data_IF_744904178020
#
_entry.id   IF_744904178020
#
_cell.length_a   1.000
_cell.length_b   1.000
_cell.length_c   1.000
_cell.angle_alpha   90.00
_cell.angle_beta   90.00
_cell.angle_gamma   90.00
#
_symmetry.space_group_name_H-M   'P 1'
#
loop_
_entity.id
_entity.type
_entity.pdbx_description
1 polymer ?
#
# COMPACT_ATOMS: atom_id res chain seq x y z
N UNK A 1 -25.67 -5.06 43.56
CA UNK A 1 -23.95 -4.53 42.98
C UNK A 1 -23.61 -5.35 42.16
N UNK A 2 -24.21 -5.41 40.67
CA UNK A 2 -23.38 -6.08 39.84
C UNK A 2 -22.50 -5.36 38.43
N UNK A 3 -22.40 -4.31 38.63
CA UNK A 3 -21.85 -2.98 37.85
C UNK A 3 -20.43 -3.17 37.42
N UNK A 4 -19.88 -3.88 38.06
CA UNK A 4 -18.16 -4.09 38.31
C UNK A 4 -17.54 -4.88 37.01
N UNK A 5 -18.59 -5.77 37.02
CA UNK A 5 -17.92 -6.90 36.08
C UNK A 5 -18.11 -7.19 34.98
N UNK A 6 -19.13 -6.03 34.37
CA UNK A 6 -19.33 -5.77 32.91
C UNK A 6 -18.46 -4.65 32.32
N UNK A 7 -17.90 -3.67 33.18
CA UNK A 7 -17.44 -3.12 32.00
C UNK A 7 -15.60 -3.88 32.05
N UNK A 8 -14.93 -4.39 32.92
CA UNK A 8 -13.92 -5.07 32.79
C UNK A 8 -13.57 -6.28 31.92
N UNK A 9 -14.74 -6.83 31.21
CA UNK A 9 -15.06 -7.43 29.79
C UNK A 9 -14.68 -6.29 28.86
N UNK A 10 -15.91 -5.50 28.48
CA UNK A 10 -15.50 -4.41 27.57
C UNK A 10 -13.95 -3.60 27.30
N UNK A 11 -13.35 -4.21 28.72
CA UNK A 11 -11.60 -2.75 28.09
C UNK A 11 -10.68 -4.29 27.71
N UNK A 12 -10.83 -5.43 27.82
CA UNK A 12 -10.38 -6.62 28.18
C UNK A 12 -10.42 -7.09 26.09
N UNK A 13 -11.88 -6.59 25.62
CA UNK A 13 -12.10 -7.04 24.19
C UNK A 13 -11.60 -5.94 23.54
N UNK A 14 -11.56 -4.59 23.85
CA UNK A 14 -10.83 -3.01 23.45
C UNK A 14 -9.30 -3.40 23.39
N UNK A 15 -9.04 -3.75 24.46
CA UNK A 15 -7.33 -3.97 23.92
C UNK A 15 -6.98 -4.86 22.75
N UNK A 16 -7.69 -6.36 23.27
CA UNK A 16 -7.41 -7.54 22.12
C UNK A 16 -7.99 -7.15 20.75
N UNK A 17 -8.83 -6.05 20.89
CA UNK A 17 -9.05 -5.40 19.18
C UNK A 17 -8.38 -4.40 18.67
N UNK A 18 -7.42 -3.89 19.50
CA UNK A 18 -6.67 -2.83 19.43
C UNK A 18 -4.87 -3.14 19.00
N UNK A 19 -4.81 -4.38 19.59
CA UNK A 19 -3.57 -5.33 19.63
C UNK A 19 -3.45 -5.46 18.17
N UNK A 20 -4.82 -6.70 17.65
CA UNK A 20 -4.58 -7.00 16.70
C UNK A 20 -4.62 -6.01 15.30
N UNK A 21 -5.42 -4.85 15.58
CA UNK A 21 -5.28 -3.62 14.61
C UNK A 21 -4.05 -2.98 14.34
N UNK A 22 -3.06 -2.85 15.52
CA UNK A 22 -1.59 -2.89 15.27
C UNK A 22 -0.87 -3.87 14.44
N UNK A 23 -1.10 -5.15 14.81
CA UNK A 23 -0.35 -5.66 13.74
C UNK A 23 -0.70 -5.94 12.52
N UNK A 24 -1.57 -5.36 12.19
CA UNK A 24 -1.83 -5.36 10.36
C UNK A 24 -1.34 -3.83 10.14
N UNK A 25 -0.54 -3.33 11.12
CA UNK A 25 -0.08 -2.09 10.19
C UNK A 25 1.19 -2.13 9.56
N UNK A 26 1.88 -3.35 9.63
CA UNK A 26 3.50 -3.87 9.68
C UNK A 26 3.27 -3.22 7.96
N UNK A 27 4.72 -2.60 7.55
CA UNK A 27 4.37 -1.85 6.24
C UNK A 27 4.73 -3.46 5.54
N UNK A 28 4.09 -3.35 4.62
CA UNK A 28 4.73 -4.15 3.73
C UNK A 28 6.11 -3.85 2.82
N UNK A 29 7.08 -4.18 2.96
CA UNK A 29 7.89 -4.10 2.45
C UNK A 29 8.32 -4.43 0.72
N UNK A 30 8.81 -3.57 -0.20
CA UNK A 30 8.41 -3.90 -1.74
C UNK A 30 9.04 -4.92 -2.10
N UNK A 31 8.49 -5.85 -2.66
CA UNK A 31 9.53 -6.90 -3.11
C UNK A 31 10.54 -6.50 -4.64
N UNK A 32 11.87 -6.45 -3.30
CA UNK A 32 12.74 -5.84 -4.12
C UNK A 32 13.01 -7.20 -4.51
N UNK A 33 13.30 -7.26 -6.08
CA UNK A 33 14.13 -8.35 -6.58
C UNK A 33 15.93 -8.78 -6.35
N UNK A 34 16.04 -9.51 -6.24
CA UNK A 34 17.87 -9.87 -5.59
C UNK A 34 18.49 -9.07 -6.52
N UNK A 35 19.53 -8.00 -6.41
CA UNK A 35 20.49 -7.54 -7.46
C UNK A 35 21.97 -8.99 -7.49
N UNK A 36 21.86 -9.44 -8.78
CA UNK A 36 22.87 -10.35 -8.76
C UNK A 36 23.93 -9.68 -10.16
N UNK A 37 25.06 -9.77 -10.44
CA UNK A 37 26.03 -8.85 -10.80
C UNK A 37 25.36 -9.16 -12.74
N UNK A 38 24.87 -10.58 -12.31
CA UNK A 38 24.51 -11.10 -14.01
C UNK A 38 22.64 -11.04 -14.58
N UNK A 39 22.58 -9.98 -13.37
CA UNK A 39 20.90 -9.92 -13.35
C UNK A 39 20.33 -8.66 -14.07
N UNK A 40 19.11 -8.33 -14.37
CA UNK A 40 18.40 -7.27 -14.31
C UNK A 40 18.04 -6.80 -13.80
N UNK A 41 18.03 -5.50 -12.94
CA UNK A 41 17.04 -5.05 -12.07
C UNK A 41 15.92 -4.28 -12.53
N UNK A 42 15.31 -4.26 -11.95
CA UNK A 42 13.73 -3.86 -12.10
C UNK A 42 12.98 -2.92 -10.89
N UNK A 43 13.19 -1.58 -10.89
CA UNK A 43 11.94 -0.88 -9.72
C UNK A 43 11.42 0.49 -10.16
N UNK A 44 10.05 -0.03 -9.48
CA UNK A 44 9.61 0.93 -10.31
C UNK A 44 9.54 2.25 -8.88
N UNK A 45 9.63 3.16 -9.57
CA UNK A 45 10.17 5.18 -8.95
C UNK A 45 8.58 4.94 -8.22
N UNK A 46 8.61 5.60 -7.15
CA UNK A 46 7.46 5.98 -5.79
C UNK A 46 6.56 5.83 -6.38
N UNK A 47 5.50 7.10 -7.09
CA UNK A 47 4.48 7.49 -8.04
C UNK A 47 4.36 6.36 -8.79
N UNK A 48 5.09 4.95 -9.07
CA UNK A 48 4.69 4.22 -10.31
C UNK A 48 4.82 4.82 -11.97
N UNK A 49 5.05 6.09 -11.84
CA UNK A 49 5.43 6.86 -13.02
C UNK A 49 6.43 6.57 -13.79
N UNK A 50 7.30 6.17 -13.40
CA UNK A 50 8.67 5.20 -14.19
C UNK A 50 9.20 4.25 -13.91
N UNK A 51 10.08 3.23 -14.83
CA UNK A 51 10.40 2.14 -14.55
C UNK A 51 12.29 2.30 -14.17
N UNK A 52 13.00 2.52 -13.30
CA UNK A 52 14.36 2.23 -13.68
C UNK A 52 14.83 0.27 -14.00
N UNK A 53 15.22 0.64 -14.98
CA UNK A 53 16.43 -0.69 -15.42
C UNK A 53 17.48 -0.43 -15.63
N UNK A 54 18.11 -1.36 -14.79
CA UNK A 54 19.55 -0.89 -14.01
C UNK A 54 20.18 -2.56 -14.89
N UNK A 55 21.19 -2.53 -15.44
CA UNK A 55 21.79 -4.21 -15.72
C UNK A 55 23.20 -3.77 -15.85
N UNK A 56 24.25 -4.91 -15.40
CA UNK A 56 25.69 -5.08 -15.41
C UNK A 56 26.11 -5.60 -16.45
N UNK A 57 27.83 -5.82 -16.65
CA UNK A 57 28.17 -6.89 -17.01
C UNK A 57 28.66 -6.41 -18.50
N UNK A 58 28.36 -4.61 -18.86
CA UNK A 58 28.44 -4.59 -20.12
C UNK A 58 29.76 -4.00 -20.18
N UNK A 59 30.20 -3.58 -21.58
CA UNK A 59 31.71 -3.08 -22.09
C UNK A 59 31.36 -1.70 -21.63
N UNK A 60 32.21 -0.82 -20.91
CA UNK A 60 32.40 0.44 -20.30
C UNK A 60 32.04 1.44 -21.77
N UNK A 61 31.50 2.52 -21.45
CA UNK A 61 31.02 3.63 -22.75
C UNK A 61 30.77 2.55 -24.09
N UNK A 62 30.14 1.41 -23.64
CA UNK A 62 29.48 0.95 -25.04
C UNK A 62 27.87 1.46 -25.36
N UNK A 63 27.58 1.20 -26.68
CA UNK A 63 26.38 1.39 -26.80
C UNK A 63 25.52 0.09 -26.75
N UNK A 64 24.50 0.39 -26.20
CA UNK A 64 23.41 -0.69 -25.98
C UNK A 64 22.39 -0.43 -26.19
N UNK A 65 21.48 -1.60 -26.52
CA UNK A 65 20.11 -1.31 -27.37
C UNK A 65 18.64 -2.41 -26.09
N UNK A 66 18.48 -0.86 -25.84
CA UNK A 66 17.12 -1.39 -24.93
C UNK A 66 15.65 -1.29 -25.29
N UNK A 67 15.50 -2.82 -25.74
CA UNK A 67 13.61 -2.64 -26.23
C UNK A 67 12.50 -3.54 -25.37
N UNK A 68 11.69 -2.83 -25.37
CA UNK A 68 10.32 -3.44 -24.31
C UNK A 68 9.81 -4.63 -25.74
N UNK A 69 9.53 -5.53 -24.97
CA UNK A 69 8.74 -6.09 -26.29
C UNK A 69 8.94 -6.24 -27.72
N UNK A 70 8.15 -5.91 -28.15
CA UNK A 70 8.90 -5.88 -29.88
C UNK A 70 9.04 -4.80 -30.01
N UNK A 71 9.00 -3.39 -29.52
CA UNK A 71 9.06 -1.80 -29.87
C UNK A 71 10.81 -1.64 -29.40
N UNK A 72 11.65 -1.36 -30.04
CA UNK A 72 12.85 -0.47 -30.04
C UNK A 72 12.51 1.00 -28.70
N UNK A 73 12.80 0.78 -27.53
CA UNK A 73 12.81 2.47 -26.76
C UNK A 73 13.62 2.59 -26.76
N UNK A 74 15.19 2.62 -26.63
CA UNK A 74 16.43 3.71 -26.66
C UNK A 74 17.38 2.85 -26.52
N UNK A 75 18.07 3.50 -27.22
CA UNK A 75 20.07 3.44 -26.95
C UNK A 75 20.32 4.05 -25.70
N UNK A 76 21.59 3.48 -24.96
CA UNK A 76 21.77 3.64 -23.89
C UNK A 76 23.36 3.16 -23.76
N UNK A 77 24.21 4.15 -22.99
CA UNK A 77 26.14 3.89 -23.05
C UNK A 77 25.91 3.27 -21.89
N UNK A 78 26.70 2.66 -21.03
CA UNK A 78 27.27 1.83 -20.46
C UNK A 78 28.40 3.02 -19.48
N UNK A 79 28.22 3.20 -18.14
CA UNK A 79 28.91 3.93 -17.60
C UNK A 79 30.58 3.38 -17.06
N UNK A 80 31.31 3.78 -16.54
CA UNK A 80 32.87 3.86 -16.57
C UNK A 80 32.73 2.08 -16.03
N UNK A 81 31.69 1.90 -15.52
CA UNK A 81 32.07 0.55 -14.73
C UNK A 81 31.04 -0.84 -15.20
N UNK A 82 30.62 -0.24 -16.50
CA UNK A 82 29.74 -1.47 -17.42
C UNK A 82 28.15 -1.57 -16.99
N UNK A 83 28.14 -0.67 -16.35
CA UNK A 83 26.18 -0.52 -15.53
C UNK A 83 25.98 0.69 -16.32
N UNK A 84 24.76 -0.18 -16.84
CA UNK A 84 23.49 0.65 -17.45
C UNK A 84 22.42 1.08 -16.58
N UNK A 85 21.91 2.24 -16.90
CA UNK A 85 20.72 2.84 -15.97
C UNK A 85 19.61 3.94 -17.05
N UNK A 86 18.78 2.73 -17.63
CA UNK A 86 17.74 3.51 -18.12
C UNK A 86 16.31 3.76 -17.36
N UNK A 87 16.27 4.99 -17.24
CA UNK A 87 14.86 5.42 -16.70
C UNK A 87 13.35 5.27 -18.25
N UNK A 88 13.00 4.17 -17.91
CA UNK A 88 11.82 3.87 -19.01
C UNK A 88 10.26 4.79 -18.50
N UNK A 89 9.43 5.93 -18.83
CA UNK A 89 8.49 6.33 -18.84
C UNK A 89 7.63 5.87 -18.51
N UNK A 90 6.17 5.90 -18.51
CA UNK A 90 5.04 4.79 -18.28
C UNK A 90 4.20 5.44 -19.61
N UNK A 91 4.69 6.53 -20.19
CA UNK A 91 4.36 6.32 -21.73
C UNK A 91 4.29 5.15 -22.62
N UNK A 92 5.88 4.86 -22.46
CA UNK A 92 6.68 3.92 -23.15
C UNK A 92 6.17 2.62 -22.74
N UNK A 93 5.83 2.23 -21.36
CA UNK A 93 5.31 0.99 -20.45
C UNK A 93 3.78 0.93 -20.92
N UNK A 94 2.62 1.98 -20.96
CA UNK A 94 1.94 1.74 -21.76
C UNK A 94 1.40 1.02 -23.06
N UNK A 95 2.43 1.29 -23.95
CA UNK A 95 2.64 0.80 -24.78
C UNK A 95 2.83 -0.78 -25.04
N UNK A 96 3.56 -1.32 -23.81
CA UNK A 96 4.18 -2.34 -23.68
C UNK A 96 3.50 -3.17 -22.25
N UNK A 97 2.27 -3.57 -22.87
CA UNK A 97 0.92 -4.04 -21.49
C UNK A 97 1.64 -4.92 -20.41
N UNK A 98 1.62 -4.71 -19.22
CA UNK A 98 1.81 -5.74 -17.93
C UNK A 98 1.93 -7.17 -18.79
N UNK A 99 3.09 -7.83 -18.31
CA UNK A 99 3.80 -8.46 -18.97
C UNK A 99 4.59 -8.98 -20.07
N UNK A 100 5.00 -7.45 -20.45
CA UNK A 100 6.47 -7.59 -21.75
C UNK A 100 7.40 -7.82 -20.93
N UNK A 101 8.36 -8.18 -21.92
CA UNK A 101 9.62 -8.46 -21.79
C UNK A 101 10.71 -7.32 -21.65
N UNK A 102 11.54 -6.77 -21.20
CA UNK A 102 12.52 -5.72 -21.10
C UNK A 102 13.46 -6.97 -21.46
N UNK A 103 14.39 -6.40 -22.90
CA UNK A 103 15.69 -6.77 -23.72
C UNK A 103 16.51 -6.03 -23.76
N UNK A 104 18.01 -6.09 -23.08
CA UNK A 104 19.14 -5.43 -23.12
C UNK A 104 19.73 -6.43 -24.13
N UNK A 105 20.50 -5.87 -25.16
CA UNK A 105 21.80 -6.48 -25.81
C UNK A 105 22.60 -5.41 -26.30
N UNK A 106 23.52 -5.30 -26.03
CA UNK A 106 25.48 -5.12 -25.84
C UNK A 106 26.55 -6.25 -25.83
N UNK A 107 27.51 -5.42 -25.76
CA UNK A 107 28.82 -6.25 -26.02
C UNK A 107 29.23 -6.69 -24.00
N UNK A 108 29.30 -7.47 -23.68
CA UNK A 108 30.09 -7.94 -22.09
C UNK A 108 31.62 -6.93 -22.05
N UNK A 109 31.55 -7.44 -20.98
CA UNK A 109 33.03 -6.77 -20.66
C UNK A 109 34.35 -7.91 -21.35
N UNK A 110 34.33 -8.97 -21.61
CA UNK A 110 34.88 -9.53 -22.08
C UNK A 110 34.91 -9.65 -23.70
N UNK A 111 34.07 -8.80 -24.46
CA UNK A 111 33.69 -8.29 -25.83
C UNK A 111 32.45 -9.03 -26.52
N UNK A 112 32.15 -10.33 -26.27
CA UNK A 112 31.15 -10.99 -26.10
C UNK A 112 29.78 -10.85 -26.19
N UNK A 113 28.90 -10.89 -27.27
CA UNK A 113 27.86 -10.06 -27.23
C UNK A 113 26.87 -10.69 -26.14
N UNK A 114 26.59 -10.39 -25.73
CA UNK A 114 25.55 -9.91 -24.22
C UNK A 114 23.71 -9.49 -24.64
N UNK A 115 23.24 -10.57 -24.06
CA UNK A 115 21.64 -10.05 -24.18
C UNK A 115 21.12 -10.47 -22.32
N UNK A 116 20.33 -9.49 -22.03
CA UNK A 116 19.41 -9.92 -20.77
C UNK A 116 18.34 -9.60 -20.77
N UNK A 117 17.56 -10.66 -20.36
CA UNK A 117 16.12 -10.47 -20.42
C UNK A 117 15.69 -10.40 -19.16
N UNK A 118 14.40 -9.87 -18.89
CA UNK A 118 13.78 -9.74 -17.54
C UNK A 118 12.31 -9.54 -18.32
N UNK A 119 11.28 -10.20 -17.53
CA UNK A 119 9.52 -9.33 -17.20
C UNK A 119 9.20 -8.57 -16.71
N UNK A 120 8.48 -7.28 -17.24
CA UNK A 120 8.62 -6.28 -16.55
C UNK A 120 7.43 -6.56 -15.33
N UNK A 121 7.63 -6.36 -13.99
CA UNK A 121 7.11 -6.51 -12.90
C UNK A 121 6.03 -5.50 -12.71
N UNK A 122 4.74 -6.21 -12.47
CA UNK A 122 3.34 -5.80 -12.45
C UNK A 122 3.30 -4.46 -11.83
N UNK A 123 2.99 -2.92 -12.27
CA UNK A 123 2.80 -1.77 -11.05
C UNK A 123 2.20 -2.14 -10.16
N UNK A 124 2.85 -1.84 -9.05
CA UNK A 124 2.49 -1.82 -7.58
C UNK A 124 1.11 -1.16 -7.66
N UNK A 125 0.10 -1.40 -7.39
CA UNK A 125 -1.65 -1.03 -7.86
C UNK A 125 -1.23 0.14 -6.42
N UNK A 126 -1.14 1.86 -6.27
CA UNK A 126 -1.36 2.66 -5.84
C UNK A 126 -1.90 2.54 -4.97
N UNK A 127 -3.26 1.77 -4.83
CA UNK A 127 -3.83 1.69 -3.82
C UNK A 127 -3.68 0.04 -3.57
N UNK A 128 -2.84 0.46 -2.11
CA UNK A 128 -2.58 -0.33 -1.19
C UNK A 128 -3.70 -0.50 -0.16
N UNK A 129 -3.81 -1.24 0.69
CA UNK A 129 -4.58 -1.47 1.94
C UNK A 129 -4.26 -0.21 2.79
N UNK A 130 -3.05 0.60 2.60
CA UNK A 130 -2.74 2.09 2.91
C UNK A 130 -4.31 3.29 2.66
N UNK A 131 -4.51 2.58 1.43
CA UNK A 131 -6.00 3.70 0.92
C UNK A 131 -7.02 3.25 1.64
N UNK A 132 -7.40 2.36 2.26
CA UNK A 132 -8.52 1.93 2.81
C UNK A 132 -8.36 2.44 4.07
N UNK A 133 -7.11 2.63 4.63
CA UNK A 133 -6.96 3.13 6.05
C UNK A 133 -8.16 4.17 6.64
N UNK A 134 -7.95 5.11 5.53
CA UNK A 134 -8.82 6.60 5.84
C UNK A 134 -10.08 6.44 6.42
N UNK A 135 -10.60 5.82 5.18
CA UNK A 135 -11.82 5.04 5.32
C UNK A 135 -12.70 4.65 5.89
N UNK A 136 -11.53 3.35 6.50
CA UNK A 136 -12.16 2.45 7.66
C UNK A 136 -12.19 3.40 9.12
N UNK A 137 -11.24 4.12 9.21
CA UNK A 137 -11.06 4.74 10.27
C UNK A 137 -12.39 6.01 10.39
N UNK A 138 -12.77 6.96 9.49
CA UNK A 138 -13.83 7.30 9.16
C UNK A 138 -15.33 6.63 9.56
N UNK A 139 -15.22 5.44 8.90
CA UNK A 139 -16.55 4.81 8.61
C UNK A 139 -16.82 4.16 10.16
N UNK A 140 -15.55 4.09 10.99
CA UNK A 140 -15.78 3.87 12.11
C UNK A 140 -16.20 4.54 13.23
N UNK A 141 -15.51 5.60 13.21
CA UNK A 141 -16.03 6.63 13.84
C UNK A 141 -17.45 7.24 13.72
N UNK A 142 -17.52 7.02 12.73
CA UNK A 142 -19.13 7.37 12.34
C UNK A 142 -20.06 6.80 12.43
N UNK A 143 -19.54 5.11 12.43
CA UNK A 143 -20.61 4.11 13.36
C UNK A 143 -20.99 3.98 14.67
N UNK A 144 -19.50 4.51 15.67
CA UNK A 144 -19.51 4.39 16.86
C UNK A 144 -20.13 5.91 17.66
N UNK A 145 -20.50 6.83 16.94
CA UNK A 145 -21.01 7.96 17.10
C UNK A 145 -22.91 7.78 16.55
N UNK A 146 -22.96 7.30 15.50
CA UNK A 146 -24.34 7.16 15.61
C UNK A 146 -24.81 6.14 16.43
N UNK A 147 -24.25 5.23 16.95
CA UNK A 147 -24.59 4.36 18.12
C UNK A 147 -24.64 4.81 19.45
N UNK A 148 -23.73 5.49 19.76
CA UNK A 148 -23.84 6.10 20.89
C UNK A 148 -24.75 7.64 20.74
N UNK A 149 -24.69 8.11 19.88
CA UNK A 149 -26.29 8.98 20.11
C UNK A 149 -27.45 8.35 19.64
N UNK A 150 -27.96 6.67 19.29
CA UNK A 150 -28.85 6.02 19.46
C UNK A 150 -29.17 5.85 20.66
N UNK A 151 -28.01 5.24 21.56
CA UNK A 151 -28.56 4.67 22.99
C UNK A 151 -28.61 5.94 23.59
N UNK A 152 -27.87 7.55 23.65
CA UNK A 152 -28.71 8.24 24.56
C UNK A 152 -30.11 8.70 24.33
N UNK A 153 -30.81 8.49 22.85
CA UNK A 153 -32.09 8.55 22.73
C UNK A 153 -32.98 7.62 23.69
N UNK A 154 -32.04 6.31 23.80
CA UNK A 154 -33.19 5.27 24.13
C UNK A 154 -32.98 5.38 25.73
N UNK A 155 -31.48 5.88 26.72
CA UNK A 155 -31.80 6.14 27.62
C UNK A 155 -32.42 7.29 28.54
N UNK A 156 -33.04 8.57 27.52
CA UNK A 156 -33.50 9.40 27.92
C UNK A 156 -34.81 9.59 28.01
N UNK A 157 -35.92 8.57 28.24
CA UNK A 157 -37.08 8.77 28.87
C UNK A 157 -37.18 8.25 30.72
N UNK A 158 -36.44 9.58 31.47
CA UNK A 158 -36.58 9.26 32.38
C UNK A 158 -38.28 9.55 32.70
N UNK A 159 -39.06 8.46 33.47
CA UNK A 159 -39.87 8.24 33.69
C UNK A 159 -40.41 9.13 34.37
N UNK A 160 -41.28 10.58 33.78
CA UNK A 160 -42.07 12.04 34.63
C UNK A 160 -42.55 11.69 36.05
N UNK A 161 -41.88 11.66 36.59
CA UNK A 161 -42.42 11.09 38.18
C UNK A 161 -43.16 11.94 38.57
N UNK A 162 -44.34 12.09 38.36
CA UNK A 162 -45.73 12.58 38.13
C UNK A 162 -45.94 13.14 39.84
N UNK A 163 -46.14 14.50 40.06
CA UNK A 163 -45.97 15.22 41.16
C UNK A 163 -47.22 14.61 42.10
N UNK A 164 -47.11 13.87 42.99
CA UNK A 164 -48.43 13.23 44.21
C UNK A 164 -48.68 14.62 44.68
N UNK A 165 -49.82 13.92 44.40
CA UNK A 165 -51.19 14.42 44.34
C UNK A 165 -51.18 15.11 45.95
N UNK A 166 -51.68 16.70 46.01
CA UNK A 166 -51.38 17.04 47.65
C UNK A 166 -53.04 16.36 47.95
N UNK A 167 -52.84 15.64 49.06
CA UNK A 167 -54.16 14.91 49.31
C UNK A 167 -54.79 15.90 50.67
N UNK A 168 -55.93 16.73 50.73
CA UNK A 168 -56.01 17.97 51.31
C UNK A 168 -57.26 17.01 52.30
N UNK A 169 -56.35 17.27 53.57
CA UNK A 169 -57.24 16.31 54.56
C UNK A 169 -58.45 17.88 55.09
N UNK A 170 -59.62 17.43 55.18
CA UNK A 170 -60.61 18.22 55.90
C UNK A 170 -60.94 17.33 57.23
N UNK A 171 -60.59 17.79 58.43
CA UNK A 171 -61.44 17.57 59.55
C UNK A 171 -61.99 18.60 60.21
N UNK A 172 -63.00 17.49 61.23
CA UNK A 172 -64.27 18.69 60.99
C UNK A 172 -63.95 19.75 62.22
#
# INVERSE_FOLDING_TARGET
>A
MPIATVTRRFAAVLLLALGLSCALLLPATPAGAVAGSDRLVLNWEADGARLNVVGAGYRARDLVEVRLGSSPIQQARGDENGRIEVTVPETLLAAGTSGSSIVISGRSVSGTSRILISAVPPKAAAHGPSDVLPWTVGAGTLVILLAGFWLRRRAGSPAATAPRGYRRRHAA
#
